data_IF_299497894886
#
_entry.id   IF_299497894886
#
_cell.length_a   1.000
_cell.length_b   1.000
_cell.length_c   1.000
_cell.angle_alpha   90.00
_cell.angle_beta   90.00
_cell.angle_gamma   90.00
#
_symmetry.space_group_name_H-M   'P 1'
#
loop_
_entity.id
_entity.type
_entity.pdbx_description
1 polymer ?
#
# COMPACT_ATOMS: atom_id res chain seq x y z
N UNK A 1 -31.83 -13.31 38.49
CA UNK A 1 -32.05 -13.19 37.71
C UNK A 1 -31.39 -12.51 36.40
N UNK A 2 -30.32 -12.76 35.39
CA UNK A 2 -29.00 -11.64 36.11
C UNK A 2 -29.62 -11.01 34.54
N UNK A 3 -30.65 -9.79 34.16
CA UNK A 3 -30.18 -9.12 33.11
C UNK A 3 -29.11 -8.25 32.24
N UNK A 4 -28.48 -8.28 33.26
CA UNK A 4 -27.12 -7.60 32.73
C UNK A 4 -26.40 -7.78 32.26
N UNK A 5 -25.64 -9.30 31.78
CA UNK A 5 -25.04 -10.25 31.24
C UNK A 5 -25.03 -10.44 30.05
N UNK A 6 -26.54 -11.01 29.40
CA UNK A 6 -26.99 -10.89 28.48
C UNK A 6 -26.37 -10.04 27.30
N UNK A 7 -26.69 -8.59 27.88
CA UNK A 7 -26.51 -7.04 27.16
C UNK A 7 -25.09 -7.18 26.75
N UNK A 8 -24.46 -7.61 27.69
CA UNK A 8 -22.46 -7.53 27.31
C UNK A 8 -22.17 -8.29 26.81
N UNK A 9 -22.43 -9.72 26.92
CA UNK A 9 -22.02 -10.42 25.48
C UNK A 9 -21.99 -10.63 24.69
N UNK A 10 -23.61 -9.73 24.56
CA UNK A 10 -24.33 -9.80 22.56
C UNK A 10 -23.65 -8.26 22.32
N UNK A 11 -23.30 -7.48 22.99
CA UNK A 11 -22.62 -6.39 22.69
C UNK A 11 -21.21 -6.97 21.86
N UNK A 12 -20.21 -7.73 23.43
CA UNK A 12 -19.15 -8.04 22.66
C UNK A 12 -18.61 -8.60 21.57
N UNK A 13 -19.78 -10.00 21.04
CA UNK A 13 -19.80 -10.37 19.93
C UNK A 13 -19.97 -9.73 18.90
N UNK A 14 -20.86 -8.48 18.78
CA UNK A 14 -21.35 -7.76 17.94
C UNK A 14 -19.84 -6.58 17.53
N UNK A 15 -18.90 -6.31 18.92
CA UNK A 15 -18.27 -5.50 18.41
C UNK A 15 -17.28 -6.33 17.79
N UNK A 16 -17.34 -7.78 18.22
CA UNK A 16 -15.71 -8.54 17.41
C UNK A 16 -16.38 -9.20 16.21
N UNK A 17 -16.98 -9.32 15.72
CA UNK A 17 -17.72 -9.32 14.15
C UNK A 17 -17.81 -7.84 13.65
N UNK A 18 -17.53 -6.91 13.77
CA UNK A 18 -17.37 -5.29 13.24
C UNK A 18 -15.99 -5.69 12.86
N UNK A 19 -15.19 -5.56 14.16
CA UNK A 19 -13.93 -5.63 13.86
C UNK A 19 -12.76 -6.14 12.99
N UNK A 20 -13.69 -7.76 13.21
CA UNK A 20 -13.20 -8.67 11.89
C UNK A 20 -13.62 -8.29 10.63
N UNK A 21 -14.26 -7.10 10.39
CA UNK A 21 -14.98 -7.04 9.16
C UNK A 21 -14.35 -5.69 8.77
N UNK A 22 -13.98 -5.14 9.40
CA UNK A 22 -12.80 -3.53 9.12
C UNK A 22 -11.48 -4.74 9.14
N UNK A 23 -10.93 -5.01 9.48
CA UNK A 23 -9.78 -5.68 9.29
C UNK A 23 -9.71 -6.60 7.46
N UNK A 24 -10.47 -7.37 7.52
CA UNK A 24 -10.59 -7.81 5.93
C UNK A 24 -10.35 -7.11 4.99
N UNK A 25 -11.70 -6.17 5.02
CA UNK A 25 -11.87 -5.00 4.33
C UNK A 25 -10.42 -4.14 3.78
N UNK A 26 -9.90 -3.61 4.92
CA UNK A 26 -8.70 -3.07 5.13
C UNK A 26 -7.25 -3.51 4.56
N UNK A 27 -7.46 -5.02 4.38
CA UNK A 27 -6.43 -6.05 4.08
C UNK A 27 -6.69 -6.12 2.31
N UNK A 28 -7.93 -6.49 2.36
CA UNK A 28 -8.53 -6.69 0.58
C UNK A 28 -8.12 -5.06 0.51
N UNK A 29 -8.58 -3.88 0.45
CA UNK A 29 -8.39 -2.68 -0.11
C UNK A 29 -6.95 -2.52 -0.60
N UNK A 30 -6.10 -3.01 0.83
CA UNK A 30 -4.45 -2.62 0.21
C UNK A 30 -4.12 -3.55 -0.79
N UNK A 31 -4.61 -5.29 -0.82
CA UNK A 31 -4.16 -5.86 -1.61
C UNK A 31 -4.83 -5.55 -2.67
N UNK A 32 -5.80 -4.83 -3.26
CA UNK A 32 -6.41 -4.19 -4.31
C UNK A 32 -5.57 -3.49 -5.07
N UNK A 33 -4.86 -2.56 -3.95
CA UNK A 33 -4.15 -1.07 -4.55
C UNK A 33 -2.42 -1.62 -4.87
N UNK A 34 -2.29 -2.90 -4.50
CA UNK A 34 -1.01 -3.38 -4.90
C UNK A 34 -0.99 -3.98 -6.51
N UNK A 35 -2.12 -4.45 -6.83
CA UNK A 35 -2.32 -4.56 -8.26
C UNK A 35 -1.84 -3.73 -9.22
N UNK A 36 -2.58 -2.77 -9.38
CA UNK A 36 -1.93 -1.67 -10.05
C UNK A 36 -0.34 -1.34 -10.02
N UNK A 37 0.15 -1.62 -8.32
CA UNK A 37 1.48 -0.95 -8.64
C UNK A 37 2.70 -1.95 -9.51
N UNK A 38 1.93 -3.48 -9.43
CA UNK A 38 2.72 -4.27 -10.37
C UNK A 38 2.79 -4.46 -11.74
N UNK A 39 1.44 -4.19 -11.78
CA UNK A 39 0.99 -4.27 -13.44
C UNK A 39 1.88 -2.94 -13.74
N UNK A 40 1.99 -1.59 -13.68
CA UNK A 40 2.76 -0.39 -13.61
C UNK A 40 3.56 -0.60 -14.11
N UNK A 41 4.41 -1.54 -12.92
CA UNK A 41 6.27 -1.79 -12.63
C UNK A 41 6.20 -2.73 -14.11
N UNK A 42 5.70 -3.87 -14.43
CA UNK A 42 5.68 -4.53 -15.36
C UNK A 42 5.62 -3.77 -16.86
N UNK A 43 4.68 -3.39 -17.07
CA UNK A 43 4.54 -2.18 -18.06
C UNK A 43 5.35 -1.23 -18.46
N UNK A 44 5.71 -0.39 -17.33
CA UNK A 44 6.78 0.40 -17.45
C UNK A 44 8.33 -0.49 -17.41
N UNK A 45 8.84 -1.70 -17.25
CA UNK A 45 10.07 -2.14 -17.83
C UNK A 45 9.92 -3.45 -19.21
N UNK A 46 8.40 -3.24 -19.34
CA UNK A 46 8.83 -3.69 -20.97
C UNK A 46 8.69 -2.64 -21.87
N UNK A 47 8.41 -1.67 -21.47
CA UNK A 47 8.70 0.05 -22.23
C UNK A 47 9.93 0.30 -22.47
N UNK A 48 11.09 -0.37 -21.47
CA UNK A 48 12.50 0.18 -21.99
C UNK A 48 12.45 1.63 -21.83
N UNK A 49 11.79 2.13 -20.37
CA UNK A 49 11.45 3.80 -20.72
C UNK A 49 13.62 4.15 -19.93
N UNK A 50 14.42 4.19 -21.17
CA UNK A 50 15.62 4.65 -20.81
C UNK A 50 15.61 6.41 -20.95
N UNK A 51 16.33 6.63 -20.05
CA UNK A 51 15.56 7.94 -19.43
C UNK A 51 15.78 8.99 -20.64
N UNK A 52 15.43 9.83 -20.94
CA UNK A 52 15.17 11.10 -22.06
C UNK A 52 15.43 11.91 -20.93
N UNK A 53 17.09 12.01 -21.08
CA UNK A 53 17.43 13.70 -19.87
C UNK A 53 17.92 13.36 -18.88
N UNK A 54 18.71 14.25 -18.33
CA UNK A 54 19.11 14.44 -16.86
C UNK A 54 18.61 14.27 -16.16
N UNK A 55 19.19 13.97 -14.94
CA UNK A 55 18.08 13.29 -13.71
C UNK A 55 16.83 14.86 -12.90
N UNK A 56 17.36 15.86 -13.32
CA UNK A 56 16.33 17.02 -12.81
C UNK A 56 15.45 16.61 -13.99
N UNK A 57 15.26 16.28 -15.12
CA UNK A 57 14.19 16.77 -16.25
C UNK A 57 12.99 15.62 -15.58
N UNK A 58 13.81 14.51 -15.71
CA UNK A 58 12.57 13.46 -15.08
C UNK A 58 11.74 13.59 -13.39
N UNK A 59 13.13 14.59 -12.53
CA UNK A 59 11.94 14.74 -11.35
C UNK A 59 11.02 16.08 -11.82
N UNK A 60 11.43 17.04 -12.68
CA UNK A 60 10.44 17.49 -13.37
C UNK A 60 8.90 17.05 -13.29
N UNK A 61 9.40 16.29 -14.69
CA UNK A 61 8.17 15.43 -14.97
C UNK A 61 7.46 14.54 -13.56
N UNK A 62 8.01 14.08 -12.71
CA UNK A 62 7.41 13.39 -12.10
C UNK A 62 6.91 14.70 -10.85
N UNK A 63 7.29 15.32 -10.33
CA UNK A 63 6.74 16.47 -9.55
C UNK A 63 5.47 16.91 -10.43
N UNK A 64 5.78 17.58 -11.45
CA UNK A 64 4.40 17.97 -12.37
C UNK A 64 3.14 16.93 -12.32
N UNK A 65 3.34 15.19 -12.71
CA UNK A 65 2.38 14.40 -12.71
C UNK A 65 2.07 14.46 -10.80
N UNK A 66 2.75 14.60 -9.92
CA UNK A 66 2.15 14.03 -8.65
C UNK A 66 1.28 15.65 -8.37
N UNK A 67 1.82 16.64 -9.09
CA UNK A 67 0.81 17.68 -8.80
C UNK A 67 -0.35 17.75 -9.30
N UNK A 68 -0.32 17.12 -11.16
CA UNK A 68 -1.01 17.02 -11.37
C UNK A 68 -2.51 15.80 -11.11
N UNK A 69 -2.30 14.81 -10.90
CA UNK A 69 -2.51 14.04 -10.01
C UNK A 69 -3.30 14.16 -8.48
N UNK A 70 -2.85 14.95 -7.68
CA UNK A 70 -2.80 15.42 -6.58
C UNK A 70 -3.77 16.16 -6.77
N UNK A 71 -4.18 17.15 -8.01
CA UNK A 71 -5.23 17.70 -8.11
C UNK A 71 -5.98 17.34 -8.55
N UNK A 72 -6.02 16.43 -9.81
CA UNK A 72 -7.35 15.28 -10.43
C UNK A 72 -8.25 14.62 -9.08
N UNK A 73 -7.08 14.12 -8.08
CA UNK A 73 -7.76 13.10 -6.39
C UNK A 73 -8.71 13.73 -5.91
N UNK A 74 -7.81 15.79 -5.64
CA UNK A 74 -8.65 16.39 -4.97
C UNK A 74 -10.57 16.47 -5.78
N UNK A 75 -10.60 16.87 -7.02
CA UNK A 75 -11.12 16.90 -7.41
C UNK A 75 -12.34 15.93 -7.47
N UNK A 76 -11.90 13.99 -7.16
CA UNK A 76 -12.59 13.28 -7.12
C UNK A 76 -12.87 12.67 -5.72
N UNK A 77 -12.46 13.54 -4.72
CA UNK A 77 -12.35 12.93 -3.44
C UNK A 77 -14.30 12.71 -2.84
N UNK A 78 -15.13 13.19 -3.60
CA UNK A 78 -16.51 12.59 -2.84
C UNK A 78 -17.08 11.70 -3.87
N UNK A 79 -16.72 11.15 -4.61
CA UNK A 79 -17.16 9.77 -5.45
C UNK A 79 -16.48 8.83 -5.40
N UNK A 80 -17.12 7.64 -5.75
CA UNK A 80 -16.34 6.03 -6.18
C UNK A 80 -15.15 6.43 -6.94
N UNK A 81 -15.64 7.03 -8.00
CA UNK A 81 -14.69 7.41 -9.09
C UNK A 81 -13.47 7.93 -8.59
N UNK A 82 -13.03 8.54 -6.88
CA UNK A 82 -12.02 8.97 -6.93
C UNK A 82 -11.35 7.87 -6.59
N UNK A 83 -11.57 6.30 -6.38
CA UNK A 83 -11.11 4.85 -6.39
C UNK A 83 -10.15 4.86 -7.25
N UNK A 84 -11.07 4.81 -8.89
CA UNK A 84 -10.40 4.81 -9.97
C UNK A 84 -9.32 5.82 -10.54
N UNK A 85 -9.50 6.83 -9.33
CA UNK A 85 -8.44 8.18 -10.17
C UNK A 85 -7.48 7.85 -9.18
N UNK A 86 -7.62 7.07 -8.24
CA UNK A 86 -6.36 6.69 -7.10
C UNK A 86 -5.55 5.13 -7.35
N UNK A 87 -6.23 4.54 -8.31
CA UNK A 87 -5.59 3.50 -8.86
C UNK A 87 -4.99 3.61 -10.32
N UNK A 88 -5.39 4.70 -10.75
CA UNK A 88 -4.46 5.22 -11.72
C UNK A 88 -3.43 6.04 -11.54
N UNK A 89 -3.61 6.77 -10.58
CA UNK A 89 -2.50 7.47 -9.77
C UNK A 89 -1.40 6.47 -9.46
N UNK A 90 -1.76 5.56 -8.80
CA UNK A 90 -1.08 4.24 -7.61
C UNK A 90 -0.26 3.64 -9.75
N UNK A 91 -1.25 3.05 -10.46
CA UNK A 91 -0.58 2.56 -11.71
C UNK A 91 0.60 3.60 -12.03
N UNK A 92 0.47 4.89 -12.26
CA UNK A 92 1.59 5.85 -12.78
C UNK A 92 2.33 5.88 -12.02
N UNK A 93 2.66 5.91 -10.95
CA UNK A 93 3.59 5.90 -9.89
C UNK A 93 4.37 4.31 -9.63
N UNK A 94 3.49 2.87 -9.96
CA UNK A 94 4.05 1.66 -10.31
C UNK A 94 4.96 1.90 -12.04
N UNK A 95 4.44 2.59 -12.86
CA UNK A 95 5.39 2.80 -14.20
C UNK A 95 6.41 3.83 -13.60
N UNK A 96 6.77 4.92 -13.22
CA UNK A 96 7.36 5.30 -12.40
C UNK A 96 8.82 4.54 -11.86
N UNK A 97 8.10 3.52 -10.99
CA UNK A 97 9.55 2.79 -10.31
C UNK A 97 10.36 1.94 -11.14
N UNK A 98 9.46 1.89 -12.15
CA UNK A 98 10.34 0.65 -13.33
C UNK A 98 11.23 1.82 -14.01
N UNK A 99 11.14 2.68 -13.92
CA UNK A 99 12.69 3.93 -13.58
C UNK A 99 14.07 3.50 -13.47
N UNK A 100 13.28 3.32 -12.27
CA UNK A 100 14.25 3.03 -10.70
C UNK A 100 14.96 1.52 -10.87
N UNK A 101 13.96 0.65 -11.42
CA UNK A 101 14.33 -0.53 -11.63
C UNK A 101 15.29 -0.89 -12.30
N UNK A 102 14.80 -0.15 -13.54
CA UNK A 102 16.17 -0.01 -15.25
C UNK A 102 17.82 0.38 -14.59
N UNK A 103 17.69 1.44 -13.91
CA UNK A 103 18.97 1.36 -13.40
C UNK A 103 19.96 0.12 -12.61
N UNK A 104 19.30 -0.44 -11.46
CA UNK A 104 19.47 -1.76 -11.04
C UNK A 104 19.61 -2.88 -11.89
N UNK A 105 18.57 -3.02 -12.93
CA UNK A 105 18.91 -4.39 -13.70
C UNK A 105 20.28 -4.35 -14.07
N UNK A 106 20.83 -3.31 -14.94
CA UNK A 106 22.32 -3.37 -15.18
C UNK A 106 23.92 -4.23 -14.35
N UNK A 107 23.16 -4.05 -13.29
CA UNK A 107 24.16 -4.28 -11.80
C UNK A 107 24.46 -5.94 -11.77
N UNK A 108 25.20 -6.47 -11.84
CA UNK A 108 25.56 -8.08 -11.06
C UNK A 108 23.86 -8.73 -10.60
N UNK A 109 23.47 -9.51 -10.61
CA UNK A 109 22.42 -9.72 -10.32
C UNK A 109 21.44 -8.69 -10.02
N UNK A 110 21.34 -7.75 -10.49
CA UNK A 110 20.36 -6.65 -9.81
C UNK A 110 18.76 -7.35 -10.41
N UNK A 111 18.54 -8.12 -10.77
CA UNK A 111 16.99 -8.85 -10.51
C UNK A 111 16.53 -9.87 -9.30
N UNK A 112 17.57 -10.41 -8.61
CA UNK A 112 17.27 -11.10 -7.79
C UNK A 112 17.47 -10.19 -6.58
N UNK A 113 18.19 -8.87 -6.64
CA UNK A 113 18.18 -7.54 -5.94
C UNK A 113 16.99 -7.38 -5.26
N UNK A 114 16.05 -6.83 -6.62
CA UNK A 114 14.91 -6.38 -6.85
C UNK A 114 13.94 -7.56 -6.22
N UNK A 115 13.85 -8.89 -6.41
CA UNK A 115 13.58 -9.71 -6.15
C UNK A 115 13.30 -9.96 -4.38
N UNK A 116 14.55 -10.32 -3.75
CA UNK A 116 14.67 -10.04 -2.48
C UNK A 116 14.39 -8.78 -1.82
N UNK A 117 14.68 -7.88 -2.20
CA UNK A 117 14.37 -6.54 -1.72
C UNK A 117 12.51 -6.28 -1.10
N UNK A 118 11.74 -6.88 -2.85
CA UNK A 118 10.51 -6.85 -2.60
C UNK A 118 9.83 -7.79 -1.89
N UNK A 119 10.18 -9.14 -2.15
CA UNK A 119 9.69 -10.24 -1.30
C UNK A 119 10.26 -10.35 -0.47
N UNK A 120 11.14 -9.79 0.42
CA UNK A 120 11.54 -9.83 1.59
C UNK A 120 10.54 -8.73 2.71
N UNK A 121 10.28 -7.73 2.02
CA UNK A 121 9.59 -6.53 2.60
C UNK A 121 7.94 -6.87 2.41
N UNK A 122 7.57 -8.21 1.47
CA UNK A 122 6.27 -8.48 1.35
C UNK A 122 6.20 -9.22 2.49
N UNK A 123 7.26 -10.29 2.63
CA UNK A 123 7.06 -11.59 3.92
C UNK A 123 6.99 -11.23 5.08
N UNK A 124 7.59 -10.07 5.17
CA UNK A 124 7.71 -9.48 6.79
C UNK A 124 6.15 -8.81 6.83
N UNK A 125 5.87 -8.15 5.96
CA UNK A 125 4.64 -7.57 6.17
C UNK A 125 3.56 -8.46 6.38
N UNK A 126 3.46 -9.51 5.76
CA UNK A 126 2.35 -10.18 5.19
C UNK A 126 2.64 -11.27 6.83
N UNK A 127 3.34 -11.76 7.18
CA UNK A 127 3.77 -12.28 8.32
C UNK A 127 3.25 -11.81 9.58
N UNK A 128 3.94 -9.90 9.94
CA UNK A 128 3.34 -9.75 10.87
C UNK A 128 1.81 -9.02 10.44
N UNK A 129 1.19 -8.96 9.47
CA UNK A 129 -0.39 -9.16 9.21
C UNK A 129 -1.03 -9.81 9.94
N UNK A 130 -0.78 -11.42 9.48
CA UNK A 130 -1.25 -12.41 10.30
C UNK A 130 -1.04 -12.44 11.57
N UNK A 131 -0.06 -12.17 12.23
CA UNK A 131 0.05 -12.32 13.43
C UNK A 131 -0.21 -11.19 14.41
N UNK A 132 -0.88 -9.81 13.35
CA UNK A 132 -1.35 -8.63 14.25
C UNK A 132 -2.95 -9.13 14.28
N UNK A 133 -3.38 -10.19 13.12
CA UNK A 133 -4.60 -10.49 12.57
C UNK A 133 -5.32 -11.63 14.05
N UNK A 134 -4.49 -12.44 14.49
CA UNK A 134 -4.64 -13.47 15.77
C UNK A 134 -4.04 -12.72 17.35
N UNK A 135 -3.95 -11.67 17.06
CA UNK A 135 -3.55 -10.92 18.62
C UNK A 135 -4.69 -10.28 18.94
N UNK A 136 -5.00 -11.17 20.67
CA UNK A 136 -6.22 -10.73 21.01
C UNK A 136 -5.71 -9.58 22.23
N UNK A 137 -4.65 -9.51 22.20
CA UNK A 137 -4.12 -8.21 22.99
C UNK A 137 -3.67 -7.08 22.58
N UNK A 138 -4.70 -6.48 23.59
CA UNK A 138 -4.37 -4.58 23.54
C UNK A 138 -2.78 -4.17 23.97
N UNK A 139 -2.49 -4.01 22.50
CA UNK A 139 -1.38 -3.39 22.16
C UNK A 139 -1.17 -1.42 22.23
N UNK A 140 -1.78 -1.34 23.67
CA UNK A 140 -1.76 0.24 23.44
C UNK A 140 -0.65 0.61 24.42
N UNK A 141 -0.06 0.14 24.99
CA UNK A 141 1.50 0.28 25.69
C UNK A 141 2.14 0.62 24.66
N UNK A 142 2.63 -0.18 23.32
CA UNK A 142 3.62 0.22 21.98
C UNK A 142 3.30 1.30 21.71
N UNK A 143 2.31 2.19 21.97
CA UNK A 143 1.94 3.42 21.53
C UNK A 143 3.28 4.48 21.65
N UNK A 144 3.34 4.59 23.24
CA UNK A 144 4.59 5.43 24.21
C UNK A 144 5.91 5.13 23.79
N UNK A 145 6.16 4.02 23.45
CA UNK A 145 7.31 3.48 23.12
C UNK A 145 7.62 3.83 21.34
N UNK A 146 6.77 3.64 20.35
CA UNK A 146 6.61 4.34 19.21
C UNK A 146 7.27 5.64 19.09
N UNK A 147 6.57 6.59 19.91
CA UNK A 147 6.80 8.04 20.00
C UNK A 147 7.89 8.40 20.07
N UNK A 148 8.56 7.63 21.34
CA UNK A 148 9.71 7.88 22.01
C UNK A 148 10.80 7.87 21.11
N UNK A 149 10.97 6.55 20.39
CA UNK A 149 11.83 5.98 19.47
C UNK A 149 12.29 6.90 17.86
#
# INVERSE_FOLDING_TARGET
MDHNNVSTLDRAGALSGTQNRVLRNTLVLLAISLVPTVIGAALGLSLNVRGFGAWWMNLLVLFGAVMAFSYAVERTKNSSVGVVVLLAFTLFMGFWLSKLIGRILPMKDGAMLVMYAFGGTAAIFASMAFIASTIKQSLSGMGKFLWVG
#
